data_IF_938599253414
#
_entry.id   IF_938599253414
#
_cell.length_a   1.000
_cell.length_b   1.000
_cell.length_c   1.000
_cell.angle_alpha   90.00
_cell.angle_beta   90.00
_cell.angle_gamma   90.00
#
_symmetry.space_group_name_H-M   'P 1'
#
loop_
_entity.id
_entity.type
_entity.pdbx_description
1 polymer ?
#
# COMPACT_ATOMS: atom_id res chain seq x y z
N UNK A 1 -13.40 -1.72 2.44
CA UNK A 1 -12.30 -1.02 1.80
C UNK A 1 -11.58 -1.18 0.51
N UNK A 2 -11.35 -0.97 -0.47
CA UNK A 2 -10.17 -1.35 -1.37
C UNK A 2 -9.63 -0.19 -2.43
N UNK A 3 -8.53 -0.04 -2.42
CA UNK A 3 -8.05 1.14 -3.03
C UNK A 3 -6.28 0.90 -3.14
N UNK A 4 -6.18 1.17 -4.63
CA UNK A 4 -5.05 1.64 -4.89
C UNK A 4 -4.86 3.14 -5.69
N UNK A 5 -3.95 3.45 -4.52
CA UNK A 5 -3.58 4.53 -3.97
C UNK A 5 -2.52 5.46 -4.77
N UNK A 6 -1.86 4.74 -6.09
CA UNK A 6 -0.98 5.10 -7.48
C UNK A 6 0.46 5.44 -6.78
N UNK A 7 1.47 4.94 -6.87
CA UNK A 7 2.88 5.01 -6.61
C UNK A 7 3.59 5.93 -7.03
N UNK A 8 3.98 6.92 -6.52
CA UNK A 8 5.04 8.63 -6.78
C UNK A 8 5.68 8.02 -8.05
N UNK A 9 6.41 7.18 -7.96
CA UNK A 9 6.91 7.12 -9.55
C UNK A 9 5.83 6.90 -10.97
N UNK A 10 4.82 6.44 -10.85
CA UNK A 10 3.61 6.47 -11.45
C UNK A 10 2.83 7.42 -12.00
N UNK A 11 2.81 8.20 -10.65
CA UNK A 11 1.85 9.55 -10.93
C UNK A 11 3.12 10.61 -11.66
N UNK A 12 4.25 10.77 -11.39
CA UNK A 12 5.08 11.65 -12.15
C UNK A 12 5.35 11.05 -13.76
N UNK A 13 4.56 9.86 -14.02
CA UNK A 13 5.12 9.31 -15.42
C UNK A 13 3.50 10.65 -16.46
N UNK A 14 4.09 11.77 -16.71
CA UNK A 14 3.17 13.11 -17.40
C UNK A 14 2.56 12.65 -18.44
N UNK A 15 2.99 10.90 -19.06
CA UNK A 15 2.13 11.21 -20.31
C UNK A 15 0.66 10.67 -20.28
N UNK A 16 0.91 9.64 -18.77
CA UNK A 16 -0.28 9.18 -18.31
C UNK A 16 -1.51 9.88 -17.67
N UNK A 17 -1.32 11.31 -16.94
CA UNK A 17 -1.77 12.27 -16.50
C UNK A 17 -1.67 13.55 -17.21
N UNK A 18 -1.57 13.68 -18.15
CA UNK A 18 -1.69 15.32 -18.87
C UNK A 18 -2.46 15.82 -18.94
N UNK A 19 -3.51 15.55 -18.37
CA UNK A 19 -4.79 15.78 -18.16
C UNK A 19 -5.24 17.07 -16.86
N UNK A 20 -4.03 16.22 -15.72
CA UNK A 20 -3.89 16.52 -14.48
C UNK A 20 -2.96 17.62 -13.82
N UNK A 21 -3.54 18.66 -13.38
CA UNK A 21 -2.49 19.60 -12.71
C UNK A 21 -1.38 18.89 -11.93
N UNK A 22 0.19 19.30 -12.36
CA UNK A 22 1.16 18.59 -11.82
C UNK A 22 1.40 18.99 -10.48
N UNK A 23 0.84 20.07 -9.87
CA UNK A 23 0.45 20.17 -8.11
C UNK A 23 -0.68 18.82 -7.61
N UNK A 24 -1.19 18.64 -8.22
CA UNK A 24 -2.29 17.42 -7.75
C UNK A 24 -2.06 16.31 -7.83
N UNK A 25 -0.89 15.97 -8.57
CA UNK A 25 0.17 14.82 -8.73
C UNK A 25 1.24 14.22 -7.39
N UNK A 26 1.57 15.88 -6.77
CA UNK A 26 2.65 15.69 -6.19
C UNK A 26 2.03 14.25 -4.67
N UNK A 27 3.12 13.61 -4.16
CA UNK A 27 2.73 13.00 -3.38
C UNK A 27 1.83 13.53 -1.95
N UNK A 28 2.37 14.44 -1.13
CA UNK A 28 1.63 14.57 -0.26
C UNK A 28 0.43 15.15 -0.28
N UNK A 29 0.00 16.05 -1.46
CA UNK A 29 -1.21 16.44 -2.13
C UNK A 29 -2.05 15.02 -2.60
N UNK A 30 -1.74 14.24 -3.09
CA UNK A 30 -2.07 12.74 -2.87
C UNK A 30 -2.45 12.28 -1.64
N UNK A 31 -1.77 12.10 -0.99
CA UNK A 31 -1.73 11.08 0.42
C UNK A 31 -2.56 12.18 1.06
N UNK A 32 -2.78 13.38 0.78
CA UNK A 32 -4.36 13.86 2.07
C UNK A 32 -5.53 13.77 1.53
N UNK A 33 -5.82 13.75 -0.01
CA UNK A 33 -6.63 13.41 -0.66
C UNK A 33 -7.04 12.13 -0.23
N UNK A 34 -5.99 11.09 -0.20
CA UNK A 34 -6.47 9.48 0.11
C UNK A 34 -6.57 9.39 1.71
N UNK A 35 -6.39 10.15 2.79
CA UNK A 35 -6.87 10.41 3.84
C UNK A 35 -7.72 11.12 4.39
N UNK A 36 -8.51 11.70 3.23
CA UNK A 36 -9.59 12.69 3.63
C UNK A 36 -10.92 11.92 3.16
N UNK A 37 -10.33 11.10 1.89
CA UNK A 37 -11.13 9.87 1.44
C UNK A 37 -11.70 8.63 2.53
N UNK A 38 -10.61 8.47 3.16
CA UNK A 38 -10.62 6.99 4.08
C UNK A 38 -11.62 7.71 5.71
N UNK A 39 -11.41 9.21 5.70
CA UNK A 39 -11.97 9.88 7.08
C UNK A 39 -14.13 10.35 6.39
N UNK A 40 -13.84 10.08 5.20
CA UNK A 40 -15.11 10.34 4.40
C UNK A 40 -15.88 9.11 5.19
N UNK A 41 -15.48 8.39 4.28
CA UNK A 41 -15.69 6.47 4.05
C UNK A 41 -15.90 6.05 5.62
N UNK A 42 -14.99 6.23 6.25
CA UNK A 42 -14.99 5.79 7.26
C UNK A 42 -14.26 4.24 7.73
N UNK A 43 -14.04 3.55 6.72
CA UNK A 43 -14.16 2.20 6.64
C UNK A 43 -13.86 1.63 7.87
N UNK A 44 -14.33 0.32 8.29
CA UNK A 44 -13.71 -0.64 9.60
C UNK A 44 -12.40 -1.18 9.24
N UNK A 45 -12.48 -1.19 8.12
CA UNK A 45 -11.44 -1.58 7.14
C UNK A 45 -11.07 -1.77 5.72
N UNK A 46 -9.50 -0.79 5.77
CA UNK A 46 -8.99 -0.22 4.04
C UNK A 46 -8.18 -1.20 3.36
N UNK A 47 -7.93 -2.12 2.27
CA UNK A 47 -6.92 -2.74 2.06
C UNK A 47 -6.32 -1.54 1.21
N UNK A 48 -4.96 -1.37 1.37
CA UNK A 48 -4.50 -0.13 0.16
C UNK A 48 -3.59 -1.35 -0.84
N UNK A 49 -3.24 -0.65 -1.74
CA UNK A 49 -2.34 -0.90 -3.11
C UNK A 49 -1.42 0.01 -3.99
N UNK A 50 -0.29 -0.64 -4.19
CA UNK A 50 0.60 0.56 -4.35
C UNK A 50 1.41 1.26 -3.52
N UNK A 51 1.18 0.87 -2.43
CA UNK A 51 1.90 1.28 -1.25
C UNK A 51 3.31 1.40 -0.94
N UNK A 52 3.47 2.77 -0.85
CA UNK A 52 5.38 3.22 -0.02
C UNK A 52 5.42 2.56 0.88
N UNK A 53 6.30 2.65 1.59
CA UNK A 53 6.85 3.01 3.33
C UNK A 53 6.50 4.31 3.71
N UNK A 54 7.04 4.52 2.95
CA UNK A 54 6.89 6.61 3.44
C UNK A 54 5.28 6.95 3.32
N UNK A 55 4.59 6.52 2.50
CA UNK A 55 2.97 6.90 2.15
C UNK A 55 2.55 6.17 3.28
N UNK A 56 2.45 4.90 3.68
CA UNK A 56 1.66 4.46 4.74
C UNK A 56 2.17 5.19 5.97
N UNK A 57 3.36 5.08 6.42
CA UNK A 57 3.79 6.11 7.82
C UNK A 57 3.18 7.46 7.48
N UNK A 58 3.38 8.30 6.49
CA UNK A 58 2.67 9.11 6.54
C UNK A 58 1.03 9.11 6.20
N UNK A 59 0.10 8.47 6.25
CA UNK A 59 -1.04 7.77 6.24
C UNK A 59 -1.72 7.67 7.87
N UNK A 60 -0.84 6.58 8.65
CA UNK A 60 -1.29 5.91 9.65
C UNK A 60 -0.96 7.17 10.67
N UNK A 61 0.47 7.76 10.67
CA UNK A 61 0.25 8.92 11.41
C UNK A 61 -0.63 9.58 11.53
N UNK A 62 -1.72 10.12 10.54
CA UNK A 62 -2.44 11.54 9.97
C UNK A 62 -3.49 10.44 10.42
N UNK A 63 -4.08 9.50 10.38
CA UNK A 63 -5.40 8.93 10.78
C UNK A 63 -5.45 8.00 12.21
N UNK A 64 -4.63 8.08 12.86
CA UNK A 64 -4.10 7.58 14.11
C UNK A 64 -5.22 8.01 14.97
N UNK A 65 -5.78 9.18 14.93
CA UNK A 65 -6.50 10.41 15.59
C UNK A 65 -8.16 10.01 15.47
N UNK A 66 -8.06 9.27 14.12
CA UNK A 66 -9.32 8.29 13.61
C UNK A 66 -9.51 7.26 13.90
N UNK A 67 -8.50 6.64 14.98
CA UNK A 67 -8.80 5.05 15.35
C UNK A 67 -7.90 4.32 14.60
N UNK A 68 -7.64 4.58 13.24
CA UNK A 68 -6.67 3.87 12.59
C UNK A 68 -5.47 3.02 13.23
N UNK A 69 -5.25 2.25 12.43
CA UNK A 69 -3.74 1.17 12.72
C UNK A 69 -3.82 0.56 11.77
N UNK A 70 -2.55 0.49 11.02
CA UNK A 70 -1.86 -0.67 10.11
C UNK A 70 -1.96 -1.83 11.04
N UNK A 71 -2.72 -3.08 10.29
CA UNK A 71 -2.55 -4.65 11.11
C UNK A 71 -1.51 -4.99 10.35
N UNK A 72 -1.52 -5.05 8.75
CA UNK A 72 -0.61 -5.76 7.88
C UNK A 72 0.02 -5.29 6.84
N UNK A 73 1.26 -5.20 6.59
CA UNK A 73 1.62 -4.53 5.12
C UNK A 73 3.18 -5.64 4.98
N UNK A 74 2.87 -5.67 3.35
CA UNK A 74 3.67 -6.32 2.73
C UNK A 74 4.54 -5.41 1.34
N UNK A 75 5.79 -5.25 1.21
CA UNK A 75 5.97 -4.61 0.07
C UNK A 75 7.38 -5.45 -0.45
N UNK A 76 7.14 -5.15 -1.90
CA UNK A 76 8.17 -5.58 -2.81
C UNK A 76 9.29 -4.79 -3.02
N UNK A 77 10.12 -5.31 -2.42
CA UNK A 77 11.56 -4.59 -2.46
C UNK A 77 12.71 -5.18 -3.95
N UNK A 78 12.05 -4.77 -4.68
CA UNK A 78 12.57 -4.88 -6.24
C UNK A 78 13.73 -3.61 -6.72
N UNK A 79 14.80 -3.90 -7.06
CA UNK A 79 15.57 -2.54 -7.76
C UNK A 79 15.37 -1.31 -7.44
N UNK A 80 15.31 -1.00 -5.93
CA UNK A 80 14.91 0.48 -5.78
C UNK A 80 13.90 0.97 -5.54
N UNK A 81 12.85 0.53 -6.10
CA UNK A 81 11.38 0.87 -6.18
C UNK A 81 10.48 -0.07 -5.47
N UNK A 82 10.24 0.36 -4.29
CA UNK A 82 9.67 -0.66 -3.19
C UNK A 82 7.80 -0.01 -3.34
N UNK A 83 7.23 -0.82 -3.85
CA UNK A 83 5.81 -0.23 -3.11
C UNK A 83 5.14 -1.99 -2.80
N UNK A 84 3.91 -1.92 -2.09
CA UNK A 84 3.28 -2.86 -1.80
C UNK A 84 2.10 -2.85 -1.83
N UNK A 85 0.98 -3.73 -0.71
CA UNK A 85 0.00 -3.58 0.07
C UNK A 85 -0.02 -2.92 1.50
N UNK A 86 -0.93 -2.86 1.91
CA UNK A 86 -1.30 -2.63 3.77
C UNK A 86 -2.60 -2.49 4.00
N UNK A 87 -2.67 -2.80 4.94
CA UNK A 87 -4.13 -3.17 5.79
C UNK A 87 -4.37 -1.99 6.83
N UNK A 88 -5.12 -1.59 6.82
CA UNK A 88 -5.54 -0.88 8.01
C UNK A 88 -6.82 -0.82 8.81
N UNK A 89 -6.88 -0.88 10.03
CA UNK A 89 -8.37 -1.43 10.72
C UNK A 89 -8.81 -0.49 11.69
N UNK A 90 -10.15 0.28 11.80
CA UNK A 90 -10.18 0.73 13.02
C UNK A 90 -9.57 0.34 14.14
N UNK A 91 -8.84 0.60 15.34
CA UNK A 91 -8.43 -0.19 16.66
C UNK A 91 -10.18 0.01 17.79
N UNK A 92 -11.03 1.01 17.34
CA UNK A 92 -12.56 1.01 18.07
C UNK A 92 -13.18 0.09 18.14
N UNK A 93 -13.38 -0.69 17.06
CA UNK A 93 -14.30 -1.78 16.72
C UNK A 93 -13.79 -3.28 16.52
N UNK A 94 -11.87 -3.15 15.86
CA UNK A 94 -11.70 -4.31 15.63
C UNK A 94 -10.88 -4.65 16.34
N UNK A 95 -10.09 -5.85 16.80
CA UNK A 95 -9.29 -6.20 17.29
C UNK A 95 -7.99 -7.36 16.30
N UNK A 96 -6.75 -6.89 16.41
CA UNK A 96 -5.91 -7.71 15.26
C UNK A 96 -5.18 -8.97 16.19
N UNK A 97 -5.75 -10.21 15.90
CA UNK A 97 -5.55 -11.32 16.69
C UNK A 97 -4.59 -11.92 15.99
N UNK A 98 -4.38 -12.43 14.55
CA UNK A 98 -3.55 -12.76 13.43
C UNK A 98 -2.76 -11.97 12.89
N UNK A 99 -1.64 -11.83 11.84
CA UNK A 99 -1.28 -11.55 10.70
C UNK A 99 -0.80 -12.60 9.29
N UNK A 100 -0.60 -13.13 8.68
CA UNK A 100 -0.14 -13.57 7.64
C UNK A 100 0.33 -12.61 6.46
N UNK A 101 1.51 -13.13 6.35
CA UNK A 101 1.84 -11.66 4.99
C UNK A 101 2.16 -13.38 3.85
N UNK A 102 2.51 -13.15 2.64
CA UNK A 102 3.16 -14.11 1.89
C UNK A 102 3.50 -13.17 0.56
N UNK A 103 4.93 -13.73 0.06
CA UNK A 103 5.37 -13.35 -1.07
C UNK A 103 5.07 -14.74 -1.93
N UNK A 104 4.50 -14.02 -3.13
CA UNK A 104 4.06 -15.46 -4.22
C UNK A 104 5.44 -15.58 -5.19
N UNK A 105 6.57 -15.31 -5.03
CA UNK A 105 7.79 -16.06 -5.13
C UNK A 105 8.20 -17.07 -4.25
N UNK A 106 7.74 -16.88 -3.12
CA UNK A 106 8.39 -17.97 -2.03
C UNK A 106 7.60 -19.33 -2.23
N UNK A 107 6.00 -18.52 -1.97
CA UNK A 107 5.16 -20.03 -2.72
C UNK A 107 5.43 -20.62 -3.95
N UNK A 108 5.59 -19.73 -5.17
CA UNK A 108 6.60 -20.86 -6.40
C UNK A 108 7.71 -21.28 -5.80
N UNK A 109 8.42 -21.19 -5.38
CA UNK A 109 9.47 -22.22 -4.60
C UNK A 109 9.21 -23.52 -4.02
N UNK A 110 8.63 -23.19 -3.34
CA UNK A 110 7.80 -23.97 -2.33
C UNK A 110 6.90 -25.55 -2.96
N UNK A 111 6.03 -24.79 -4.10
CA UNK A 111 5.51 -25.89 -5.03
C UNK A 111 5.94 -26.25 -5.76
N UNK A 112 7.20 -25.39 -6.43
CA UNK A 112 7.58 -25.82 -8.14
C UNK A 112 8.90 -25.67 -7.44
N UNK A 113 10.02 -26.33 -6.84
CA UNK A 113 11.50 -27.04 -6.72
C UNK A 113 12.32 -26.77 -7.77
N UNK A 114 11.64 -27.60 -8.69
CA UNK A 114 12.44 -27.82 -9.98
C UNK A 114 12.29 -26.49 -10.38
N UNK A 115 11.59 -25.17 -10.51
CA UNK A 115 12.33 -23.89 -11.51
C UNK A 115 12.73 -22.93 -10.55
N UNK A 116 12.91 -23.47 -9.13
CA UNK A 116 13.84 -22.26 -8.34
C UNK A 116 15.39 -22.91 -9.05
N UNK A 117 15.50 -24.15 -9.58
CA UNK A 117 16.62 -24.50 -9.38
C UNK A 117 17.39 -23.82 -10.87
N UNK A 118 16.39 -23.86 -11.73
CA UNK A 118 16.59 -22.84 -13.29
C UNK A 118 16.92 -21.16 -13.12
N UNK A 119 16.63 -20.91 -11.72
CA UNK A 119 16.44 -19.50 -11.73
C UNK A 119 18.33 -18.97 -10.44
N UNK A 120 18.32 -19.97 -10.08
CA UNK A 120 19.51 -19.85 -9.71
C UNK A 120 21.05 -20.10 -9.98
N UNK A 121 21.03 -21.00 -11.60
CA UNK A 121 21.57 -21.32 -12.33
C UNK A 121 21.90 -20.24 -13.55
#
# INVERSE_FOLDING_TARGET
MTYNILHKLDARRAKFFSYSQPANLQSETRLARVRDELRDLQPHVACLQEVERESLSHLTSQLECDAYACAASLFNDKSGVSDGCALLYKKSILEVVRTHAFHFASLVDDFFPNQKAARDH
#
